data_IF_921290737453
#
_entry.id   IF_921290737453
#
_cell.length_a   1.000
_cell.length_b   1.000
_cell.length_c   1.000
_cell.angle_alpha   90.00
_cell.angle_beta   90.00
_cell.angle_gamma   90.00
#
_symmetry.space_group_name_H-M   'P 1'
#
loop_
_entity.id
_entity.type
_entity.pdbx_description
1 polymer ?
#
# COMPACT_ATOMS: atom_id res chain seq x y z
N UNK A 1 5.46 -36.20 30.10
CA UNK A 1 6.49 -35.42 29.92
C UNK A 1 6.18 -34.77 28.53
N UNK A 2 5.07 -33.49 28.19
CA UNK A 2 4.88 -32.81 27.44
C UNK A 2 6.87 -32.66 26.78
N UNK A 3 6.39 -32.46 25.58
CA UNK A 3 7.89 -32.12 24.58
C UNK A 3 7.14 -30.43 24.41
N UNK A 4 7.58 -29.34 24.94
CA UNK A 4 7.05 -28.10 24.46
C UNK A 4 7.78 -27.37 23.62
N UNK A 5 7.58 -27.86 22.28
CA UNK A 5 8.22 -27.21 20.75
C UNK A 5 8.34 -25.82 20.99
N UNK A 6 9.47 -25.43 21.86
CA UNK A 6 9.60 -23.97 21.51
C UNK A 6 10.06 -23.64 20.24
N UNK A 7 8.82 -23.39 19.24
CA UNK A 7 8.98 -22.98 18.12
C UNK A 7 9.49 -21.26 18.43
N UNK A 8 11.04 -20.79 18.39
CA UNK A 8 11.85 -19.48 18.40
C UNK A 8 10.70 -18.76 17.47
N UNK A 9 10.42 -17.90 18.02
CA UNK A 9 9.40 -16.82 17.82
C UNK A 9 10.40 -16.02 16.62
N UNK A 10 10.50 -15.67 15.10
CA UNK A 10 10.88 -14.66 14.37
C UNK A 10 10.98 -13.22 14.81
N UNK A 11 11.40 -12.28 14.96
CA UNK A 11 11.55 -11.13 15.50
C UNK A 11 11.00 -10.68 13.91
N UNK A 12 10.03 -9.14 13.43
CA UNK A 12 9.88 -8.77 12.54
C UNK A 12 11.28 -8.34 11.49
N UNK A 13 12.47 -7.67 12.32
CA UNK A 13 13.51 -7.76 12.12
C UNK A 13 14.07 -8.65 11.21
N UNK A 14 14.15 -9.91 11.88
CA UNK A 14 14.68 -10.94 10.85
C UNK A 14 13.74 -11.73 10.23
N UNK A 15 12.01 -11.20 9.95
CA UNK A 15 10.96 -11.94 8.73
C UNK A 15 11.43 -10.94 7.77
N UNK A 16 12.04 -9.61 8.01
CA UNK A 16 12.15 -8.87 6.55
C UNK A 16 13.02 -9.46 5.66
N UNK A 17 14.04 -9.64 5.57
CA UNK A 17 14.61 -10.48 4.57
C UNK A 17 14.04 -11.43 3.77
N UNK A 18 13.40 -12.63 4.55
CA UNK A 18 12.60 -13.75 4.05
C UNK A 18 11.20 -13.32 3.38
N UNK A 19 10.38 -11.98 3.83
CA UNK A 19 9.53 -11.45 3.04
C UNK A 19 9.46 -10.74 2.41
N UNK A 20 11.12 -9.92 1.51
CA UNK A 20 11.74 -9.26 0.41
C UNK A 20 11.53 -10.48 -0.51
N UNK A 21 12.32 -11.84 -0.65
CA UNK A 21 12.36 -12.51 -1.19
C UNK A 21 10.96 -13.15 -1.24
N UNK A 22 10.02 -13.22 -0.76
CA UNK A 22 8.84 -14.05 -0.77
C UNK A 22 8.09 -13.11 -2.07
N UNK A 23 8.03 -11.71 -1.47
CA UNK A 23 7.24 -10.63 -2.32
C UNK A 23 7.63 -10.37 -4.02
N UNK A 24 9.22 -10.44 -4.07
CA UNK A 24 9.79 -10.09 -5.09
C UNK A 24 9.43 -12.10 -5.96
N UNK A 25 9.09 -12.71 -5.51
CA UNK A 25 9.06 -14.20 -6.49
C UNK A 25 7.57 -14.20 -6.48
N UNK A 26 6.54 -13.65 -5.65
CA UNK A 26 4.95 -13.77 -5.54
C UNK A 26 5.07 -12.64 -6.61
N UNK A 27 5.18 -11.57 -6.68
CA UNK A 27 4.69 -10.34 -7.65
C UNK A 27 5.65 -10.48 -8.90
N UNK A 28 6.45 -10.87 -8.97
CA UNK A 28 7.48 -11.26 -10.35
C UNK A 28 7.18 -12.37 -10.88
N UNK A 29 6.26 -13.69 -10.07
CA UNK A 29 5.97 -14.54 -11.55
C UNK A 29 5.17 -14.41 -12.92
N UNK A 30 5.07 -15.13 -13.99
CA UNK A 30 4.55 -15.27 -14.73
C UNK A 30 2.89 -15.45 -14.59
N UNK A 31 2.58 -16.27 -13.55
CA UNK A 31 1.76 -16.83 -13.09
C UNK A 31 0.57 -15.86 -12.34
N UNK A 32 0.86 -14.48 -12.33
CA UNK A 32 -0.16 -13.49 -12.10
C UNK A 32 -0.85 -13.32 -13.32
N UNK A 33 -1.81 -13.46 -13.19
CA UNK A 33 -3.37 -13.19 -14.13
C UNK A 33 -4.35 -12.01 -13.32
N UNK A 34 -4.77 -10.93 -14.45
CA UNK A 34 -6.43 -10.50 -14.14
C UNK A 34 -7.08 -10.29 -15.08
N UNK A 35 -8.08 -11.19 -15.11
CA UNK A 35 -8.69 -11.25 -16.01
C UNK A 35 -8.76 -12.49 -17.47
N UNK A 36 -7.64 -13.25 -16.82
CA UNK A 36 -7.07 -14.70 -17.49
C UNK A 36 -6.19 -13.78 -18.56
N UNK A 37 -5.86 -12.60 -18.33
CA UNK A 37 -4.26 -12.56 -18.74
C UNK A 37 -3.04 -11.71 -17.87
N UNK A 38 -2.12 -12.45 -18.30
CA UNK A 38 -0.75 -11.99 -17.44
C UNK A 38 -0.31 -10.93 -17.42
N UNK A 39 -0.38 -10.28 -15.91
CA UNK A 39 0.40 -9.24 -15.88
C UNK A 39 1.39 -8.79 -16.47
N UNK A 40 1.66 -7.69 -17.01
CA UNK A 40 2.63 -7.03 -17.81
C UNK A 40 3.95 -6.98 -16.89
N UNK A 41 5.21 -7.44 -16.94
CA UNK A 41 6.54 -7.34 -16.16
C UNK A 41 6.64 -5.59 -15.92
N UNK A 42 5.82 -5.02 -16.51
CA UNK A 42 6.24 -3.22 -16.01
C UNK A 42 5.38 -3.39 -14.83
N UNK A 43 3.98 -3.72 -15.10
CA UNK A 43 3.03 -3.32 -13.58
C UNK A 43 3.58 -4.35 -12.37
N UNK A 44 3.94 -5.67 -12.79
CA UNK A 44 4.74 -6.28 -11.59
C UNK A 44 5.84 -5.63 -10.86
N UNK A 45 6.79 -5.30 -11.55
CA UNK A 45 8.21 -4.38 -11.29
C UNK A 45 7.66 -3.12 -10.64
N UNK A 46 6.57 -2.56 -11.46
CA UNK A 46 6.10 -0.96 -10.48
C UNK A 46 5.33 -1.40 -9.21
N UNK A 47 4.57 -2.57 -9.03
CA UNK A 47 4.34 -2.93 -7.65
C UNK A 47 5.00 -3.35 -6.62
N UNK A 48 6.59 -4.44 -6.82
CA UNK A 48 7.56 -4.69 -6.49
C UNK A 48 8.55 -3.50 -5.64
N UNK A 49 8.71 -2.17 -6.44
CA UNK A 49 9.23 -0.59 -6.21
C UNK A 49 8.58 0.06 -5.28
N UNK A 50 7.07 -0.15 -5.56
CA UNK A 50 6.44 0.79 -4.47
C UNK A 50 6.22 0.44 -3.11
N UNK A 51 6.34 -1.43 -3.04
CA UNK A 51 6.25 -1.70 -1.75
C UNK A 51 8.13 -1.31 -1.14
N UNK A 52 8.50 -1.09 -1.97
CA UNK A 52 10.65 -1.06 -1.41
C UNK A 52 10.07 0.73 -0.71
N UNK A 53 9.44 1.14 -1.47
CA UNK A 53 9.46 2.57 -1.20
C UNK A 53 8.24 2.99 0.02
N UNK A 54 7.43 2.68 0.06
CA UNK A 54 6.52 2.20 1.41
C UNK A 54 6.57 1.74 2.08
N UNK A 55 7.86 0.69 2.22
CA UNK A 55 8.51 0.04 3.77
C UNK A 55 9.74 1.07 4.21
N UNK A 56 10.34 1.77 3.06
CA UNK A 56 11.42 3.14 3.55
C UNK A 56 10.16 4.07 4.24
N UNK A 57 9.35 4.44 3.45
CA UNK A 57 8.40 5.60 4.58
C UNK A 57 7.62 5.20 5.39
N UNK A 58 7.42 3.46 5.89
CA UNK A 58 7.42 3.25 7.46
C UNK A 58 8.46 3.08 8.32
N UNK A 59 9.49 3.09 7.82
CA UNK A 59 11.01 3.09 8.66
C UNK A 59 11.14 4.51 8.96
N UNK A 60 10.51 5.67 8.60
CA UNK A 60 11.06 6.91 8.82
C UNK A 60 9.23 6.99 9.56
N UNK A 61 8.59 6.76 9.13
CA UNK A 61 7.57 7.31 10.48
C UNK A 61 7.49 6.61 11.46
N UNK A 62 7.52 4.98 12.04
CA UNK A 62 7.89 4.73 13.12
C UNK A 62 8.95 4.92 13.94
N UNK A 63 10.21 5.18 13.35
CA UNK A 63 11.13 5.86 14.42
C UNK A 63 10.57 7.38 14.83
N UNK A 64 9.98 8.43 13.96
CA UNK A 64 9.38 9.76 14.41
C UNK A 64 8.58 9.45 15.72
N UNK A 65 7.14 8.29 15.15
CA UNK A 65 6.30 8.24 16.10
C UNK A 65 6.65 7.31 17.20
N UNK A 66 7.80 6.48 17.73
CA UNK A 66 7.69 5.65 18.72
C UNK A 66 7.29 4.28 18.10
N UNK A 67 6.96 3.65 17.10
CA UNK A 67 6.46 2.56 16.69
C UNK A 67 7.67 1.66 16.77
N UNK A 68 7.02 0.17 16.15
CA UNK A 68 8.34 -0.71 15.60
C UNK A 68 8.59 -0.54 14.63
N UNK A 69 9.53 -0.59 14.58
CA UNK A 69 10.26 0.27 13.04
C UNK A 69 10.06 -0.98 11.85
N UNK A 70 10.84 -2.38 12.44
CA UNK A 70 10.47 -3.15 11.62
C UNK A 70 9.04 -3.77 11.46
N UNK A 71 8.60 -4.01 12.25
CA UNK A 71 6.99 -4.60 12.22
C UNK A 71 6.37 -3.27 11.26
N UNK A 72 6.56 -1.97 11.13
CA UNK A 72 5.56 -1.31 10.10
C UNK A 72 6.43 -1.20 8.75
N UNK A 73 7.63 -1.07 8.90
CA UNK A 73 8.18 -1.59 7.69
C UNK A 73 7.90 -3.18 6.97
N UNK A 74 7.79 -4.04 7.65
CA UNK A 74 7.24 -5.54 7.20
C UNK A 74 6.09 -5.23 6.54
N UNK A 75 5.16 -4.73 7.25
CA UNK A 75 3.84 -4.73 7.08
C UNK A 75 3.62 -3.52 5.72
N UNK A 76 4.03 -2.80 5.60
CA UNK A 76 4.47 -2.14 4.34
C UNK A 76 5.27 -2.28 3.05
N UNK A 77 5.99 -3.73 3.80
CA UNK A 77 6.52 -3.99 2.16
C UNK A 77 5.69 -5.13 1.45
N UNK A 78 4.42 -5.70 2.44
CA UNK A 78 3.87 -6.45 2.17
C UNK A 78 1.98 -6.19 1.99
N UNK A 79 2.01 -5.21 1.82
CA UNK A 79 0.89 -4.13 1.68
C UNK A 79 -0.02 -4.94 0.55
N UNK A 80 1.00 -4.67 -0.85
CA UNK A 80 0.45 -5.04 -1.87
C UNK A 80 0.15 -5.86 -3.04
N UNK A 81 0.63 -7.25 -1.48
CA UNK A 81 0.66 -8.51 -2.43
C UNK A 81 -0.09 -8.89 -2.89
N UNK A 82 -1.54 -8.39 -2.16
CA UNK A 82 -2.56 -9.03 -2.82
C UNK A 82 -2.99 -8.53 -3.98
N UNK A 83 -2.51 -7.35 -5.07
CA UNK A 83 -2.76 -6.72 -5.88
C UNK A 83 -3.62 -6.96 -7.02
N UNK A 84 -3.01 -8.44 -7.53
CA UNK A 84 -3.82 -8.99 -8.63
C UNK A 84 -4.46 -10.67 -8.30
N UNK A 85 -4.40 -10.74 -6.73
CA UNK A 85 -5.46 -11.77 -6.19
C UNK A 85 -6.83 -11.38 -5.86
N UNK A 86 -7.23 -10.29 -5.94
CA UNK A 86 -8.75 -9.84 -5.79
C UNK A 86 -9.60 -9.94 -7.15
N UNK A 87 -11.32 -10.13 -6.62
CA UNK A 87 -12.41 -9.99 -7.45
C UNK A 87 -11.86 -8.94 -8.23
N UNK A 88 -12.19 -7.61 -7.35
CA UNK A 88 -12.43 -6.88 -7.38
C UNK A 88 -11.39 -5.57 -7.02
N UNK A 89 -11.18 -4.39 -7.16
CA UNK A 89 -9.78 -3.44 -7.14
C UNK A 89 -10.07 -3.18 -5.70
N UNK A 90 -11.09 -2.96 -5.56
CA UNK A 90 -10.91 -2.17 -4.00
C UNK A 90 -10.38 -3.51 -2.91
N UNK A 91 -10.45 -4.69 -2.76
CA UNK A 91 -10.86 -5.57 -1.95
C UNK A 91 -8.98 -6.49 -2.13
N UNK A 92 -8.36 -6.01 -2.93
CA UNK A 92 -6.82 -6.29 -3.08
C UNK A 92 -6.26 -5.78 -1.44
N UNK A 93 -6.42 -5.38 -0.66
CA UNK A 93 -5.63 -5.22 0.60
C UNK A 93 -6.09 -6.35 1.78
N UNK A 94 -7.96 -7.13 1.60
CA UNK A 94 -8.41 -8.50 2.33
C UNK A 94 -7.45 -9.41 1.14
N UNK A 95 -7.69 -9.41 0.36
CA UNK A 95 -6.91 -10.63 -0.59
C UNK A 95 -5.38 -10.70 -0.04
N UNK A 96 -4.51 -9.49 -0.09
CA UNK A 96 -3.34 -9.72 0.12
C UNK A 96 -3.22 -10.06 1.97
N UNK A 97 -4.05 -9.54 2.74
CA UNK A 97 -3.89 -9.99 4.04
C UNK A 97 -3.89 -11.67 4.20
N UNK A 98 -4.79 -12.50 3.63
CA UNK A 98 -4.64 -14.18 3.51
C UNK A 98 -3.72 -14.48 3.10
N UNK A 99 -3.07 -13.93 2.34
CA UNK A 99 -1.71 -14.46 1.58
C UNK A 99 -0.55 -14.17 2.78
N UNK A 100 -0.32 -12.92 2.99
CA UNK A 100 0.70 -12.58 4.00
C UNK A 100 0.53 -13.07 4.81
N UNK A 101 -0.78 -13.51 5.95
CA UNK A 101 -1.07 -14.19 7.34
C UNK A 101 -0.49 -15.30 7.11
N UNK A 102 -0.62 -16.40 5.96
CA UNK A 102 -0.54 -17.34 6.10
C UNK A 102 1.08 -17.50 5.61
N UNK A 103 1.27 -16.72 5.31
CA UNK A 103 3.05 -16.31 5.29
C UNK A 103 3.83 -16.27 6.62
N UNK A 104 3.43 -15.30 7.13
CA UNK A 104 4.10 -14.39 8.38
C UNK A 104 3.85 -16.01 9.55
N UNK A 105 2.46 -16.59 9.51
CA UNK A 105 2.54 -17.90 10.19
C UNK A 105 3.29 -18.78 10.43
N UNK A 106 4.27 -18.92 8.60
CA UNK A 106 5.07 -20.09 8.49
C UNK A 106 6.19 -19.54 8.33
N UNK A 107 6.46 -18.10 9.19
CA UNK A 107 7.83 -17.63 9.48
C UNK A 107 8.13 -17.42 10.63
N UNK A 108 6.85 -17.95 11.68
CA UNK A 108 6.77 -17.69 13.06
C UNK A 108 6.84 -16.42 13.52
N UNK A 109 6.40 -15.35 12.58
CA UNK A 109 6.07 -14.24 13.30
C UNK A 109 4.69 -14.53 14.32
N UNK A 110 4.71 -13.62 15.06
CA UNK A 110 3.50 -13.68 16.58
C UNK A 110 2.43 -13.25 16.30
N UNK A 111 1.53 -14.06 16.80
CA UNK A 111 -0.34 -13.37 16.79
C UNK A 111 -0.61 -12.24 16.19
N UNK A 112 0.66 -11.45 17.62
CA UNK A 112 -0.30 -10.09 17.63
C UNK A 112 0.38 -9.35 16.58
N UNK A 113 1.54 -9.63 16.42
CA UNK A 113 2.35 -8.76 15.74
C UNK A 113 1.68 -8.83 14.04
N UNK A 114 1.43 -10.64 13.79
CA UNK A 114 0.72 -10.62 12.39
C UNK A 114 -0.85 -10.72 12.32
N UNK A 115 -1.43 -9.99 13.44
CA UNK A 115 -2.82 -9.55 13.85
C UNK A 115 -2.65 -8.19 13.03
N UNK A 116 -1.36 -7.08 13.61
CA UNK A 116 -1.54 -5.69 13.52
C UNK A 116 -1.20 -5.41 11.98
N UNK A 117 0.09 -6.04 11.41
CA UNK A 117 0.00 -6.26 9.74
C UNK A 117 -1.03 -6.66 8.73
N UNK A 118 -1.32 -7.62 9.53
CA UNK A 118 -2.44 -8.16 8.12
C UNK A 118 -3.44 -7.11 8.43
N UNK A 119 -4.01 -7.12 9.63
CA UNK A 119 -5.28 -5.93 9.45
C UNK A 119 -5.13 -4.45 8.88
N UNK A 120 -3.61 -4.48 8.97
CA UNK A 120 -3.32 -2.73 8.09
C UNK A 120 -3.59 -3.28 6.47
N UNK A 121 -3.09 -4.00 6.14
CA UNK A 121 -3.19 -4.61 4.87
C UNK A 121 -4.25 -4.29 4.63
N UNK A 122 -4.92 -5.14 4.91
CA UNK A 122 -6.33 -5.60 4.85
C UNK A 122 -7.46 -4.16 4.70
N UNK A 123 -7.12 -3.08 5.42
CA UNK A 123 -7.73 -1.88 5.14
C UNK A 123 -7.04 -0.79 4.67
N UNK A 124 -5.90 -1.29 3.99
CA UNK A 124 -5.41 0.08 3.09
C UNK A 124 -5.82 0.50 2.13
N UNK A 125 -6.87 0.03 1.26
CA UNK A 125 -7.35 0.62 0.39
C UNK A 125 -8.61 1.35 0.29
N UNK A 126 -9.35 1.34 1.81
CA UNK A 126 -10.81 1.89 2.27
C UNK A 126 -10.98 2.12 2.91
N UNK A 127 -10.09 1.90 4.32
CA UNK A 127 -9.79 2.17 5.74
C UNK A 127 -11.04 0.96 6.51
N UNK A 128 -11.56 0.19 5.80
CA UNK A 128 -12.83 -1.23 6.23
C UNK A 128 -11.11 -2.33 6.32
N UNK A 129 -11.17 -2.79 7.73
CA UNK A 129 -10.45 -4.21 7.49
C UNK A 129 -11.05 -5.25 7.73
N UNK A 130 -12.42 -5.16 7.88
CA UNK A 130 -13.27 -6.41 7.30
C UNK A 130 -13.88 -6.66 5.97
N UNK A 131 -14.74 -7.47 5.66
CA UNK A 131 -15.18 -7.30 4.03
C UNK A 131 -16.85 -6.33 4.25
N UNK A 132 -16.56 -5.44 3.02
CA UNK A 132 -17.32 -5.07 3.12
C UNK A 132 -18.79 -5.28 3.31
N UNK A 133 -19.96 -4.48 3.70
CA UNK A 133 -21.15 -4.91 3.68
C UNK A 133 -21.74 -4.29 2.27
N UNK A 134 -21.79 -3.08 1.72
CA UNK A 134 -21.84 -2.54 0.17
C UNK A 134 -21.84 -3.61 -0.65
N UNK A 135 -22.25 -2.79 -1.81
CA UNK A 135 -22.14 -3.92 -3.18
C UNK A 135 -20.78 -3.28 -4.27
N UNK A 136 -19.80 -2.84 -3.63
CA UNK A 136 -18.79 -2.64 -3.85
C UNK A 136 -17.71 -3.07 -3.85
N UNK A 137 -17.70 -4.03 -2.72
CA UNK A 137 -16.97 -5.11 -2.48
C UNK A 137 -17.08 -6.49 -2.41
N UNK A 138 -16.09 -7.80 -2.52
CA UNK A 138 -16.78 -9.06 -2.24
C UNK A 138 -16.18 -9.84 -0.69
N UNK A 139 -16.89 -10.44 -0.05
CA UNK A 139 -16.54 -11.71 0.66
C UNK A 139 -15.57 -12.69 0.48
N UNK A 140 -14.77 -12.86 -0.62
CA UNK A 140 -13.91 -13.65 -0.74
C UNK A 140 -12.44 -13.29 -2.02
N UNK A 141 -11.30 -13.54 -1.87
CA UNK A 141 -10.50 -13.36 -2.95
C UNK A 141 -10.80 -13.94 -4.06
N UNK A 142 -10.40 -13.71 -5.30
CA UNK A 142 -10.25 -14.51 -6.70
C UNK A 142 -9.79 -15.79 -6.95
N UNK A 143 -9.51 -16.53 -5.84
CA UNK A 143 -9.28 -18.12 -5.82
C UNK A 143 -10.08 -18.48 -4.68
N UNK A 144 -11.77 -17.85 -4.26
CA UNK A 144 -12.46 -18.25 -3.12
C UNK A 144 -12.22 -18.79 -1.80
N UNK A 145 -11.53 -17.41 -1.62
CA UNK A 145 -10.84 -17.89 -0.12
C UNK A 145 -11.30 -16.55 0.63
N UNK A 146 -12.05 -16.94 1.68
CA UNK A 146 -12.86 -16.08 2.63
C UNK A 146 -11.83 -15.14 3.18
N UNK A 147 -12.15 -14.02 3.48
CA UNK A 147 -10.96 -12.46 3.64
C UNK A 147 -11.38 -12.73 4.98
N UNK A 148 -10.53 -12.51 6.18
CA UNK A 148 -9.88 -12.44 7.30
C UNK A 148 -11.00 -11.78 7.90
N UNK A 149 -11.00 -12.01 9.47
CA UNK A 149 -12.43 -10.80 9.99
C UNK A 149 -11.64 -10.96 11.47
N UNK A 150 -11.13 -9.66 11.59
CA UNK A 150 -10.88 -8.79 13.12
C UNK A 150 -11.77 -8.27 13.73
N UNK A 151 -12.02 -8.57 15.09
CA UNK A 151 -12.90 -8.39 16.15
C UNK A 151 -12.18 -6.90 17.03
N UNK A 152 -10.87 -6.57 16.90
CA UNK A 152 -10.75 -5.57 17.34
C UNK A 152 -10.29 -4.19 16.58
N UNK A 153 -10.75 -2.83 16.69
CA UNK A 153 -10.20 -1.84 16.20
C UNK A 153 -8.46 -2.05 15.86
N UNK A 154 -8.22 -1.14 14.70
CA UNK A 154 -6.49 -1.20 14.28
C UNK A 154 -6.09 -0.48 14.96
N UNK A 155 -4.91 -1.04 15.40
CA UNK A 155 -3.26 -0.27 16.62
C UNK A 155 -2.84 1.06 15.35
N UNK A 156 -2.48 2.14 15.98
CA UNK A 156 -1.87 2.85 15.38
C UNK A 156 -0.96 2.65 14.08
N UNK A 157 -0.07 0.73 14.70
CA UNK A 157 0.52 0.63 13.32
C UNK A 157 -0.28 0.15 12.10
N UNK A 158 -0.93 -0.44 12.56
CA UNK A 158 -2.01 -0.54 11.22
C UNK A 158 -2.57 0.37 10.84
N UNK A 159 -3.47 1.09 11.21
CA UNK A 159 -3.41 2.44 10.42
C UNK A 159 -2.19 3.09 9.68
N UNK A 160 -0.97 3.06 9.91
CA UNK A 160 0.23 3.81 9.66
C UNK A 160 0.43 3.27 8.35
N UNK A 161 0.34 1.41 8.32
CA UNK A 161 0.64 1.44 6.75
C UNK A 161 -0.28 1.81 5.68
N UNK A 162 -1.32 2.35 5.73
CA UNK A 162 -2.40 2.90 4.66
C UNK A 162 -2.05 4.02 4.66
N UNK A 163 -1.55 5.31 5.66
CA UNK A 163 -0.91 6.42 5.48
C UNK A 163 0.54 6.01 4.59
N UNK A 164 1.32 5.13 4.98
CA UNK A 164 2.80 4.71 4.38
C UNK A 164 2.63 4.97 2.70
N UNK A 165 1.18 3.90 2.34
CA UNK A 165 0.83 3.60 1.10
C UNK A 165 0.51 4.61 0.42
N UNK A 166 -0.43 5.73 0.77
CA UNK A 166 -0.74 7.23 0.50
C UNK A 166 0.31 7.54 0.47
N UNK A 167 1.49 8.55 1.02
CA UNK A 167 2.50 9.32 0.86
C UNK A 167 3.20 8.90 -0.67
N UNK A 168 3.61 7.64 -0.82
CA UNK A 168 4.41 7.49 -2.23
C UNK A 168 3.65 8.00 -3.09
N UNK A 169 2.06 7.81 -3.07
CA UNK A 169 1.56 7.73 -4.45
C UNK A 169 1.48 9.64 -4.64
N UNK A 170 2.21 10.67 -4.01
CA UNK A 170 2.42 12.06 -4.27
C UNK A 170 4.35 11.97 -4.29
N UNK A 171 4.96 11.56 -4.22
CA UNK A 171 6.47 12.00 -4.48
C UNK A 171 6.40 12.36 -5.86
N UNK A 172 7.86 12.76 -5.80
CA UNK A 172 7.95 12.92 -7.61
C UNK A 172 8.02 12.50 -8.57
N UNK A 173 8.32 11.28 -7.87
CA UNK A 173 7.98 9.61 -9.15
C UNK A 173 6.91 9.54 -9.65
N UNK A 174 5.69 10.05 -8.75
CA UNK A 174 4.19 10.02 -8.92
C UNK A 174 3.80 11.01 -9.89
N UNK A 175 4.71 12.24 -10.03
CA UNK A 175 4.26 13.22 -11.22
C UNK A 175 5.17 12.52 -12.82
N UNK A 176 5.76 12.30 -12.75
CA UNK A 176 6.21 11.53 -14.17
C UNK A 176 5.33 10.44 -14.08
N UNK A 177 4.66 9.32 -13.00
CA UNK A 177 3.91 8.34 -13.41
C UNK A 177 2.49 9.16 -14.04
N UNK A 178 1.89 10.18 -13.06
CA UNK A 178 0.47 10.96 -13.55
C UNK A 178 0.94 11.05 -15.01
N UNK A 179 1.63 12.07 -14.92
CA UNK A 179 1.65 12.70 -16.33
C UNK A 179 1.75 11.49 -17.55
N UNK A 180 2.24 10.59 -17.16
CA UNK A 180 2.32 9.13 -18.68
C UNK A 180 0.78 8.51 -19.01
N UNK A 181 0.64 8.57 -17.41
CA UNK A 181 -1.17 7.94 -16.96
C UNK A 181 -2.06 8.91 -17.77
N UNK A 182 -2.09 10.12 -17.59
CA UNK A 182 -2.81 10.94 -18.23
C UNK A 182 -2.60 11.13 -19.86
N UNK A 183 -1.38 10.61 -20.16
CA UNK A 183 -0.80 10.86 -21.68
C UNK A 183 -0.99 12.56 -21.91
N UNK A 184 -0.63 13.29 -21.13
CA UNK A 184 -0.46 14.65 -21.06
C UNK A 184 0.50 15.28 -21.63
N UNK A 185 1.44 14.88 -22.65
CA UNK A 185 1.81 15.39 -23.63
C UNK A 185 1.20 15.38 -24.95
N UNK A 186 0.33 14.12 -25.20
CA UNK A 186 -0.51 13.90 -26.25
C UNK A 186 -2.07 14.80 -26.42
N UNK A 187 -2.44 15.81 -25.50
CA UNK A 187 -2.94 16.06 -24.81
C UNK A 187 -2.86 18.06 -26.02
N UNK A 188 -4.35 18.64 -26.41
CA UNK A 188 -4.08 20.00 -26.98
C UNK A 188 -4.03 20.81 -25.64
N UNK A 189 -3.11 22.01 -26.00
CA UNK A 189 -2.82 22.96 -24.77
C UNK A 189 -4.14 23.04 -24.09
N UNK A 190 -5.36 23.48 -24.71
CA UNK A 190 -6.55 23.51 -23.89
C UNK A 190 -7.07 22.26 -23.15
N UNK A 191 -6.98 21.19 -23.48
CA UNK A 191 -7.02 19.83 -22.51
C UNK A 191 -5.98 19.47 -21.77
N UNK A 192 -4.99 20.10 -21.63
CA UNK A 192 -3.67 20.23 -20.67
C UNK A 192 -4.08 21.18 -19.66
N UNK A 193 -4.84 22.44 -19.95
CA UNK A 193 -4.99 23.38 -18.77
C UNK A 193 -6.10 22.95 -17.95
N UNK A 194 -7.19 22.50 -18.96
CA UNK A 194 -8.45 21.78 -18.78
C UNK A 194 -8.19 20.87 -17.34
N UNK A 195 -7.44 19.69 -17.79
CA UNK A 195 -6.84 19.03 -16.77
C UNK A 195 -6.45 18.92 -15.58
N UNK A 196 -5.67 20.10 -15.80
CA UNK A 196 -4.80 21.07 -14.53
C UNK A 196 -6.24 21.70 -13.32
N UNK A 197 -6.62 22.33 -14.35
CA UNK A 197 -8.06 23.12 -13.52
C UNK A 197 -8.74 22.30 -13.21
N UNK A 198 -8.56 20.87 -12.76
CA UNK A 198 -9.25 19.84 -12.17
C UNK A 198 -8.16 19.31 -11.37
N UNK A 199 -7.06 18.88 -11.36
CA UNK A 199 -6.51 18.00 -10.67
C UNK A 199 -5.67 18.92 -9.84
N UNK A 200 -5.37 20.56 -9.74
CA UNK A 200 -4.92 21.46 -8.56
C UNK A 200 -5.79 21.71 -7.69
N UNK A 201 -7.00 21.61 -7.42
CA UNK A 201 -7.66 21.92 -6.47
C UNK A 201 -8.13 20.12 -5.98
N UNK A 202 -8.11 19.17 -6.39
CA UNK A 202 -7.89 17.94 -5.67
C UNK A 202 -6.79 17.87 -4.93
N UNK A 203 -5.66 17.97 -5.38
CA UNK A 203 -4.70 18.43 -4.38
C UNK A 203 -4.68 18.93 -3.20
N UNK A 204 -5.39 20.50 -3.63
CA UNK A 204 -5.65 20.81 -2.27
C UNK A 204 -6.24 20.72 -1.51
N UNK A 205 -7.29 19.78 -1.68
CA UNK A 205 -8.22 18.85 -0.59
C UNK A 205 -6.99 18.08 -0.26
N UNK A 206 -6.61 17.47 -0.69
CA UNK A 206 -6.47 16.22 0.14
C UNK A 206 -4.92 16.94 0.72
N UNK A 207 -4.19 17.71 0.30
CA UNK A 207 -4.04 18.69 1.44
C UNK A 207 -3.90 18.58 3.13
N UNK A 208 -5.43 19.02 2.96
CA UNK A 208 -5.80 19.51 4.12
C UNK A 208 -6.10 18.16 5.00
N UNK A 209 -6.11 16.70 4.36
CA UNK A 209 -6.30 15.49 5.06
C UNK A 209 -5.37 15.53 6.16
N UNK A 210 -5.42 14.98 7.29
CA UNK A 210 -4.34 14.32 8.53
C UNK A 210 -4.16 12.81 8.41
N UNK A 211 -3.41 12.16 8.18
CA UNK A 211 -2.76 10.95 8.84
C UNK A 211 -3.13 10.57 9.96
N UNK A 212 -3.35 9.01 10.18
CA UNK A 212 -2.89 8.98 11.46
C UNK A 212 -1.78 9.16 12.51
N UNK A 213 -0.94 9.84 12.17
CA UNK A 213 0.52 10.31 12.37
C UNK A 213 0.90 11.49 12.80
N UNK A 214 1.21 12.51 13.34
CA UNK A 214 1.76 14.02 12.94
C UNK A 214 2.76 13.77 11.93
N UNK A 215 3.70 12.75 11.84
CA UNK A 215 4.81 12.40 11.12
C UNK A 215 4.31 12.20 9.90
N UNK A 216 3.79 11.25 9.75
CA UNK A 216 2.76 10.66 8.39
C UNK A 216 1.94 11.68 7.71
N UNK A 217 1.19 12.20 8.59
CA UNK A 217 0.73 13.54 8.14
C UNK A 217 1.57 15.25 7.69
N UNK A 218 3.18 15.07 8.04
CA UNK A 218 4.05 15.75 7.19
C UNK A 218 4.23 15.39 6.23
N UNK A 219 4.55 14.14 6.04
CA UNK A 219 5.35 13.31 5.01
C UNK A 219 4.38 13.56 3.92
N UNK A 220 2.90 13.47 4.49
CA UNK A 220 1.87 13.70 3.43
C UNK A 220 1.69 14.75 2.80
N UNK A 221 1.99 15.88 3.70
CA UNK A 221 1.42 17.29 2.65
C UNK A 221 2.80 17.42 1.93
N UNK A 222 4.30 16.73 2.22
CA UNK A 222 5.62 17.33 1.75
C UNK A 222 5.30 16.83 0.13
N UNK A 223 5.02 15.36 0.43
CA UNK A 223 4.41 14.71 -0.70
C UNK A 223 3.59 15.71 -1.74
N UNK A 224 2.79 15.75 -1.21
CA UNK A 224 1.67 16.79 -1.98
C UNK A 224 2.09 18.03 -2.86
N UNK A 225 3.30 18.71 -1.50
CA UNK A 225 3.49 20.36 -2.19
C UNK A 225 4.48 19.99 -3.07
N UNK A 226 5.48 18.93 -3.80
CA UNK A 226 5.79 18.10 -4.63
C UNK A 226 4.94 18.65 -5.95
N UNK A 227 3.78 17.83 -5.71
CA UNK A 227 2.72 17.91 -7.19
C UNK A 227 2.67 19.32 -7.38
N UNK A 228 2.44 19.73 -6.16
CA UNK A 228 1.38 20.77 -6.40
C UNK A 228 2.54 21.93 -6.99
N UNK A 229 3.68 22.10 -6.22
CA UNK A 229 5.03 22.72 -6.81
C UNK A 229 4.81 22.90 -8.12
N UNK A 230 5.23 21.24 -8.86
CA UNK A 230 5.49 21.14 -10.17
C UNK A 230 4.18 21.73 -11.31
N UNK A 231 2.72 21.66 -11.04
CA UNK A 231 1.83 21.59 -11.68
C UNK A 231 1.37 23.00 -11.58
N UNK A 232 1.54 23.71 -10.46
CA UNK A 232 1.35 25.45 -10.84
C UNK A 232 2.22 25.50 -11.71
N UNK A 233 3.50 25.54 -11.88
CA UNK A 233 4.62 25.84 -12.68
C UNK A 233 4.23 26.06 -14.00
N UNK A 234 3.82 24.43 -14.53
CA UNK A 234 2.70 23.72 -15.41
C UNK A 234 2.26 24.29 -16.28
N UNK A 235 1.64 25.05 -15.04
CA UNK A 235 -0.24 25.61 -15.88
C UNK A 235 0.99 27.10 -16.38
N UNK A 236 1.25 27.64 -15.48
CA UNK A 236 1.71 28.75 -15.29
C UNK A 236 2.36 28.75 -16.95
N UNK A 237 3.60 27.87 -17.27
CA UNK A 237 4.00 27.88 -18.37
C UNK A 237 2.80 27.89 -19.70
N UNK A 238 2.06 27.24 -19.47
CA UNK A 238 1.00 26.70 -20.64
C UNK A 238 0.29 27.90 -20.88
N UNK A 239 -0.21 29.06 -20.29
CA UNK A 239 -0.78 29.82 -20.13
C UNK A 239 -2.18 30.26 -19.66
#
# INVERSE_FOLDING_TARGET
MAMGNTHSEISARDAFAPALKFLEAYLMSDDRKVDGQTVSLGSRRYRFEHSLRVARIGRVVARSEGLDEDLLALGCLLHDTGKFDSQVPVDHGRAGAIVVDKFLCELGLSDTERADITQGIAMHTDDLWNARTDNEGTCCDAYGRPYLTFESEPSLLARSIGDCDNIDRFGAYRVADTLKYVRFMEKSTAEQRDWLNTYLPRLDALWTTECSTPTATRLWREAIDVQRTYFHRLASELG
#
